data_IF_343660000345
#
_entry.id   IF_343660000345
#
_cell.length_a   1.000
_cell.length_b   1.000
_cell.length_c   1.000
_cell.angle_alpha   90.00
_cell.angle_beta   90.00
_cell.angle_gamma   90.00
#
_symmetry.space_group_name_H-M   'P 1'
#
loop_
_entity.id
_entity.type
_entity.pdbx_description
1 polymer ?
#
# COMPACT_ATOMS: atom_id res chain seq x y z
N UNK A 1 2.31 6.10 -2.07
CA UNK A 1 2.59 7.10 -2.75
C UNK A 1 3.46 8.00 -1.43
N UNK A 2 2.70 8.82 -0.68
CA UNK A 2 3.36 9.45 0.16
C UNK A 2 3.96 8.86 0.89
N UNK A 3 4.99 9.07 1.63
CA UNK A 3 5.70 7.98 2.66
C UNK A 3 5.50 8.52 3.98
N UNK A 4 5.35 7.47 5.36
CA UNK A 4 4.94 8.06 6.67
C UNK A 4 5.23 9.05 6.95
N UNK A 5 6.67 9.90 6.95
CA UNK A 5 7.36 10.97 7.08
C UNK A 5 6.90 12.15 7.13
N UNK A 6 6.59 12.04 5.71
CA UNK A 6 5.56 13.15 4.81
C UNK A 6 4.21 13.85 5.56
N UNK A 7 3.82 13.32 6.81
CA UNK A 7 2.11 13.46 7.49
C UNK A 7 2.16 14.47 7.91
N UNK A 8 2.92 15.96 8.18
CA UNK A 8 2.55 16.85 8.38
C UNK A 8 2.45 17.86 6.99
N UNK A 9 3.12 17.73 5.79
CA UNK A 9 3.17 17.86 4.89
C UNK A 9 1.50 17.54 4.08
N UNK A 10 1.04 16.70 4.11
CA UNK A 10 -0.76 16.04 4.05
C UNK A 10 -0.93 16.98 4.70
N UNK A 11 -1.11 17.28 6.21
CA UNK A 11 -1.98 17.96 6.76
C UNK A 11 -1.84 19.15 6.84
N UNK A 12 -0.87 20.13 6.51
CA UNK A 12 -0.84 21.38 5.70
C UNK A 12 -1.44 21.55 5.05
N UNK A 13 -0.95 20.75 3.92
CA UNK A 13 -1.74 20.72 2.39
C UNK A 13 -3.11 20.76 2.36
N UNK A 14 -4.08 20.07 2.99
CA UNK A 14 -5.37 19.48 3.66
C UNK A 14 -5.59 20.68 4.34
N UNK A 15 -5.53 21.45 5.23
CA UNK A 15 -5.65 22.70 5.86
C UNK A 15 -5.21 23.99 5.27
N UNK A 16 -5.23 23.69 4.25
CA UNK A 16 -4.38 24.87 2.86
C UNK A 16 -3.66 26.32 3.52
N UNK A 17 -2.54 25.51 4.33
CA UNK A 17 -1.17 25.97 4.56
C UNK A 17 -0.46 25.40 3.82
N UNK A 18 -0.16 24.62 2.73
CA UNK A 18 0.56 24.33 1.68
C UNK A 18 -0.13 24.03 0.53
N UNK A 19 0.36 24.57 -0.28
CA UNK A 19 -0.17 24.63 -2.17
C UNK A 19 0.04 23.39 -2.61
N UNK A 20 0.02 23.18 -3.70
CA UNK A 20 0.44 22.04 -4.61
C UNK A 20 1.60 21.55 -5.25
N UNK A 21 2.62 22.52 -5.44
CA UNK A 21 4.03 22.73 -5.89
C UNK A 21 4.76 22.34 -4.16
N UNK A 22 4.65 23.24 -3.27
CA UNK A 22 5.02 22.72 -1.59
C UNK A 22 4.88 21.67 -0.91
N UNK A 23 3.61 21.31 -1.55
CA UNK A 23 3.29 19.71 -1.07
C UNK A 23 4.33 18.58 -1.95
N UNK A 24 4.53 19.04 -3.62
CA UNK A 24 5.58 18.55 -4.35
C UNK A 24 6.51 18.03 -3.52
N UNK A 25 7.38 19.41 -3.63
CA UNK A 25 8.77 19.59 -2.68
C UNK A 25 8.76 19.16 -1.37
N UNK A 26 8.30 19.28 -0.47
CA UNK A 26 7.49 18.59 1.04
C UNK A 26 7.76 17.30 0.80
N UNK A 27 7.06 16.54 0.08
CA UNK A 27 6.69 14.84 -0.08
C UNK A 27 8.09 14.17 -0.92
N UNK A 28 8.79 15.29 -1.59
CA UNK A 28 10.17 14.64 -2.36
C UNK A 28 9.89 14.16 -3.43
N UNK A 29 8.89 14.45 -4.06
CA UNK A 29 7.73 13.35 -4.79
C UNK A 29 8.73 12.92 -6.15
N UNK A 30 9.62 13.69 -6.89
CA UNK A 30 10.67 13.69 -7.71
C UNK A 30 11.33 12.41 -7.62
N UNK A 31 12.28 12.22 -6.18
CA UNK A 31 13.04 11.35 -6.09
C UNK A 31 11.95 10.27 -5.69
N UNK A 32 11.60 10.14 -4.60
CA UNK A 32 10.59 9.33 -4.13
C UNK A 32 9.23 8.02 -4.91
N UNK A 33 8.82 8.98 -5.75
CA UNK A 33 7.94 8.35 -6.41
C UNK A 33 7.69 8.64 -8.35
N UNK A 34 7.59 7.07 -8.32
CA UNK A 34 7.91 7.15 -9.62
C UNK A 34 6.90 7.14 -10.82
N UNK A 35 5.35 7.32 -10.17
CA UNK A 35 4.48 8.13 -11.09
C UNK A 35 4.25 9.72 -11.07
N UNK A 36 3.82 10.43 -12.21
CA UNK A 36 3.85 11.64 -12.15
C UNK A 36 2.88 12.25 -11.17
N UNK A 37 3.05 13.31 -10.45
CA UNK A 37 2.11 13.97 -9.24
C UNK A 37 0.70 13.98 -9.67
N UNK A 38 0.88 14.72 -10.97
CA UNK A 38 -0.48 15.21 -11.63
C UNK A 38 -1.30 13.99 -11.99
N UNK A 39 -1.05 12.62 -11.92
CA UNK A 39 -2.22 11.81 -11.66
C UNK A 39 -2.83 11.68 -10.42
N UNK A 40 -2.20 12.23 -9.14
CA UNK A 40 -2.82 12.25 -7.80
C UNK A 40 -3.69 13.41 -7.69
N UNK A 41 -2.93 14.68 -7.86
CA UNK A 41 -3.72 16.06 -8.16
C UNK A 41 -5.60 15.72 -7.81
N UNK A 42 -6.09 15.41 -8.92
CA UNK A 42 -7.54 15.12 -8.49
C UNK A 42 -8.24 14.66 -6.79
N UNK A 43 -7.50 13.34 -6.50
CA UNK A 43 -7.57 12.96 -5.35
C UNK A 43 -7.67 14.31 -3.92
N UNK A 44 -5.93 14.43 -4.16
CA UNK A 44 -5.44 15.68 -3.64
C UNK A 44 -6.42 17.04 -3.67
N UNK A 45 -6.58 17.10 -4.30
CA UNK A 45 -7.54 18.36 -4.26
C UNK A 45 -9.29 18.24 -3.78
N UNK A 46 -9.36 17.11 -4.10
CA UNK A 46 -10.63 16.46 -2.98
C UNK A 46 -10.82 16.57 -1.93
N UNK A 47 -9.64 15.75 -1.35
CA UNK A 47 -9.63 15.65 -0.38
C UNK A 47 -9.35 17.24 0.69
N UNK A 48 -8.39 18.30 -0.51
CA UNK A 48 -8.38 19.45 0.46
C UNK A 48 -9.93 19.83 0.45
N UNK A 49 -10.07 20.12 -0.77
CA UNK A 49 -12.05 21.00 -0.90
C UNK A 49 -13.00 20.57 0.12
N UNK A 50 -12.71 19.37 0.55
CA UNK A 50 -13.64 18.82 1.56
C UNK A 50 -13.15 18.70 3.00
N UNK A 51 -11.96 18.90 3.25
CA UNK A 51 -11.02 18.38 4.45
C UNK A 51 -11.14 17.20 4.66
N UNK A 52 -10.96 16.38 3.80
CA UNK A 52 -10.57 14.81 4.48
C UNK A 52 -9.40 14.76 4.62
N UNK A 53 -8.93 13.82 6.14
CA UNK A 53 -7.54 14.02 6.23
C UNK A 53 -6.82 12.89 5.56
N UNK A 54 -5.68 13.06 4.94
CA UNK A 54 -5.13 12.03 4.64
C UNK A 54 -3.99 11.61 5.20
N UNK A 55 -4.19 10.00 4.94
CA UNK A 55 -2.75 9.70 5.93
C UNK A 55 -1.48 9.08 4.82
N UNK A 56 -0.56 9.32 5.27
CA UNK A 56 1.12 8.80 4.20
C UNK A 56 0.79 7.30 4.56
N UNK A 57 0.11 6.64 3.94
CA UNK A 57 0.77 4.87 4.28
C UNK A 57 2.07 4.56 4.10
N UNK A 58 2.96 5.02 3.03
CA UNK A 58 4.17 3.89 2.58
C UNK A 58 4.74 4.21 3.70
N UNK A 59 5.61 2.83 3.44
CA UNK A 59 7.07 3.25 4.10
C UNK A 59 7.74 3.99 3.93
N UNK A 60 8.68 4.56 4.71
CA UNK A 60 9.97 5.45 4.06
C UNK A 60 10.98 4.78 3.23
N UNK A 61 11.43 5.27 2.38
CA UNK A 61 12.46 4.64 1.50
C UNK A 61 13.77 4.27 1.69
N UNK A 62 14.56 4.88 3.33
CA UNK A 62 15.40 5.03 3.82
C UNK A 62 15.66 3.32 4.91
N UNK A 63 14.30 3.36 5.00
CA UNK A 63 13.85 1.35 6.02
C UNK A 63 14.12 0.73 5.14
N UNK A 64 13.51 0.89 3.63
CA UNK A 64 13.48 0.28 2.58
C UNK A 64 14.79 -0.07 1.72
N UNK A 65 15.64 0.86 1.54
CA UNK A 65 16.95 0.84 1.46
C UNK A 65 17.98 -0.14 2.77
N UNK A 66 18.02 0.19 3.72
CA UNK A 66 18.05 -0.86 4.43
C UNK A 66 18.38 -2.08 4.63
N UNK A 67 16.87 -2.55 4.64
CA UNK A 67 16.31 -3.81 4.69
C UNK A 67 17.13 -4.51 3.12
N UNK A 68 16.96 -3.91 1.89
CA UNK A 68 17.40 -4.43 0.86
C UNK A 68 18.85 -4.61 0.92
N UNK A 69 19.55 -3.43 1.25
CA UNK A 69 21.45 -3.32 1.55
C UNK A 69 21.56 -5.11 2.26
N UNK A 70 21.39 -4.84 3.56
CA UNK A 70 21.92 -5.92 4.34
C UNK A 70 20.66 -7.11 4.60
N UNK A 71 20.55 -7.60 3.28
CA UNK A 71 19.61 -9.24 3.38
C UNK A 71 18.88 -9.33 4.21
N UNK A 72 18.20 -8.40 4.88
CA UNK A 72 16.92 -8.98 6.09
C UNK A 72 16.11 -8.10 6.55
N UNK A 73 15.07 -8.39 7.00
CA UNK A 73 13.88 -7.50 8.27
C UNK A 73 14.86 -7.28 9.69
N UNK A 74 15.97 -8.59 9.98
CA UNK A 74 16.86 -8.42 10.80
C UNK A 74 18.02 -7.49 11.31
N UNK A 75 17.92 -6.73 10.12
CA UNK A 75 18.60 -5.77 10.05
C UNK A 75 17.67 -4.00 10.86
N UNK A 76 16.39 -4.46 10.84
CA UNK A 76 15.62 -3.14 11.51
C UNK A 76 15.96 -3.63 13.06
N UNK A 77 16.04 -2.07 13.61
CA UNK A 77 16.21 -2.15 15.13
C UNK A 77 14.69 -2.30 15.54
N UNK A 78 14.94 -2.61 17.00
CA UNK A 78 13.82 -2.92 18.26
C UNK A 78 12.48 -2.31 17.65
N UNK A 79 12.83 -1.14 17.93
CA UNK A 79 11.80 0.11 17.70
C UNK A 79 11.32 0.76 16.10
N UNK A 80 12.13 0.08 15.01
CA UNK A 80 11.57 0.14 13.76
C UNK A 80 10.85 -0.94 13.42
N UNK A 81 11.36 -2.16 14.06
CA UNK A 81 10.09 -3.51 14.38
C UNK A 81 9.03 -2.87 14.47
N UNK A 82 8.98 -2.07 15.83
CA UNK A 82 7.84 -1.88 16.56
C UNK A 82 7.40 -1.00 15.59
N UNK A 83 7.67 0.06 14.94
CA UNK A 83 7.10 1.12 14.06
C UNK A 83 6.24 0.65 13.37
N UNK A 84 6.82 -0.20 12.75
CA UNK A 84 6.61 -0.39 10.92
C UNK A 84 5.68 -2.35 11.21
N UNK A 85 5.82 -3.36 12.27
CA UNK A 85 5.37 -4.30 12.58
C UNK A 85 3.95 -4.29 13.54
N UNK A 86 2.97 -4.02 13.32
CA UNK A 86 1.97 -3.81 14.20
C UNK A 86 1.41 -5.18 15.21
N UNK A 87 2.21 -6.31 14.22
CA UNK A 87 1.49 -7.90 15.41
C UNK A 87 2.54 -8.72 14.31
N UNK A 88 4.20 -8.62 15.38
CA UNK A 88 4.91 -9.52 15.09
C UNK A 88 4.37 -11.10 14.89
N UNK A 89 3.64 -11.37 15.97
CA UNK A 89 3.06 -12.85 15.10
C UNK A 89 2.30 -13.20 14.26
N UNK A 90 1.38 -12.29 13.88
CA UNK A 90 0.60 -11.98 12.45
C UNK A 90 1.48 -11.75 11.39
N UNK A 91 2.56 -11.53 11.49
CA UNK A 91 3.21 -10.93 10.14
C UNK A 91 3.92 -12.42 9.72
N UNK A 92 4.61 -12.91 10.99
CA UNK A 92 5.42 -14.19 10.87
C UNK A 92 4.86 -15.52 10.21
N UNK A 93 2.64 -15.18 10.85
CA UNK A 93 1.95 -16.21 10.50
C UNK A 93 1.36 -16.50 9.05
N UNK A 94 1.31 -14.99 8.60
CA UNK A 94 0.43 -15.17 7.37
C UNK A 94 1.76 -15.28 6.09
N UNK A 95 2.88 -15.13 6.68
CA UNK A 95 4.09 -15.59 5.59
C UNK A 95 3.72 -16.80 5.70
N UNK A 96 3.71 -17.88 6.30
CA UNK A 96 3.33 -19.38 6.11
C UNK A 96 1.83 -19.92 5.86
N UNK A 97 0.87 -19.16 5.72
CA UNK A 97 0.02 -19.77 4.69
C UNK A 97 0.37 -20.70 3.24
N UNK A 98 -0.47 -21.45 3.48
CA UNK A 98 -0.06 -22.03 1.73
C UNK A 98 -0.77 -20.87 0.50
N UNK A 99 -1.70 -20.07 0.75
CA UNK A 99 -2.29 -19.10 0.27
C UNK A 99 -1.57 -18.19 -0.18
N UNK A 100 -0.64 -17.55 0.63
CA UNK A 100 0.68 -16.50 0.82
C UNK A 100 1.71 -17.01 -0.41
N UNK A 101 1.88 -18.23 -0.05
CA UNK A 101 3.22 -18.84 -0.98
C UNK A 101 2.53 -18.72 -2.68
N UNK A 102 1.05 -18.70 -2.64
CA UNK A 102 0.16 -18.48 -4.29
C UNK A 102 0.37 -16.88 -4.34
N UNK A 103 -0.01 -16.15 -3.58
CA UNK A 103 0.77 -14.84 -3.48
C UNK A 103 1.87 -14.56 -3.62
N UNK A 104 3.25 -15.04 -3.43
CA UNK A 104 4.18 -14.98 -3.90
C UNK A 104 4.46 -15.10 -5.15
N UNK A 105 4.08 -16.42 -5.62
CA UNK A 105 4.34 -16.99 -6.68
C UNK A 105 3.42 -15.95 -8.49
N UNK A 106 1.86 -15.33 -8.17
CA UNK A 106 1.06 -15.05 -8.86
C UNK A 106 1.22 -13.71 -9.08
N UNK A 107 1.70 -12.77 -8.00
CA UNK A 107 1.76 -11.28 -7.69
C UNK A 107 3.05 -11.06 -7.46
N UNK A 108 4.21 -11.37 -6.73
CA UNK A 108 5.15 -10.59 -6.46
C UNK A 108 5.99 -11.10 -7.13
N UNK A 109 6.76 -12.02 -7.40
CA UNK A 109 7.33 -12.40 -8.38
C UNK A 109 7.43 -12.20 -9.83
N UNK A 110 5.91 -11.88 -10.71
CA UNK A 110 5.82 -11.17 -11.62
C UNK A 110 5.89 -9.52 -11.58
N UNK A 111 5.48 -9.08 -10.67
CA UNK A 111 5.70 -7.79 -10.17
C UNK A 111 7.39 -7.66 -10.19
N UNK A 112 7.86 -8.64 -9.60
CA UNK A 112 9.17 -7.90 -9.45
C UNK A 112 10.04 -8.16 -11.19
N UNK A 113 9.34 -9.25 -11.75
CA UNK A 113 10.20 -9.57 -13.56
C UNK A 113 9.60 -8.57 -14.20
N UNK A 114 8.70 -7.43 -13.89
CA UNK A 114 7.75 -6.47 -14.27
C UNK A 114 9.07 -5.02 -14.52
N UNK A 115 8.92 -4.87 -12.61
CA UNK A 115 9.55 -4.03 -12.95
C UNK A 115 11.10 -4.13 -12.90
N UNK A 116 11.63 -5.33 -13.21
CA UNK A 116 13.29 -5.19 -13.52
C UNK A 116 13.51 -5.18 -14.75
N UNK A 117 12.33 -5.43 -15.74
CA UNK A 117 12.01 -5.33 -17.23
C UNK A 117 11.89 -3.94 -17.62
N UNK A 118 11.20 -3.49 -17.24
CA UNK A 118 11.07 -1.66 -16.87
C UNK A 118 12.00 -0.53 -16.25
N UNK A 119 13.14 -1.13 -16.30
CA UNK A 119 14.34 -0.53 -15.25
C UNK A 119 13.83 0.18 -13.99
N UNK A 120 13.05 -0.58 -13.41
CA UNK A 120 12.33 0.34 -12.30
C UNK A 120 13.57 -0.52 -10.95
N UNK A 121 13.68 -1.02 -11.58
CA UNK A 121 15.07 -1.52 -10.01
C UNK A 121 16.41 -1.73 -10.58
N UNK A 122 17.45 -1.61 -10.03
CA UNK A 122 18.54 -1.12 -10.25
C UNK A 122 19.13 -3.39 -10.93
N UNK A 123 20.22 -2.93 -11.78
CA UNK A 123 20.95 -4.23 -12.32
C UNK A 123 21.29 -5.23 -11.11
N UNK A 124 21.75 -4.76 -9.94
CA UNK A 124 22.17 -5.28 -8.97
C UNK A 124 20.80 -6.11 -8.05
N UNK A 125 19.85 -6.04 -8.78
CA UNK A 125 18.60 -6.23 -7.59
C UNK A 125 18.30 -7.98 -7.82
N UNK A 126 18.03 -8.19 -6.53
CA UNK A 126 17.36 -9.92 -6.73
C UNK A 126 16.37 -10.22 -5.71
N UNK A 127 15.84 -10.83 -6.24
CA UNK A 127 14.41 -11.46 -5.65
C UNK A 127 14.36 -11.17 -4.28
N UNK A 128 15.13 -11.91 -3.36
CA UNK A 128 15.01 -12.28 -1.94
C UNK A 128 14.61 -10.92 -1.65
N UNK A 129 15.77 -9.78 -2.26
CA UNK A 129 15.59 -8.40 -0.79
C UNK A 129 14.14 -7.43 -1.45
N UNK A 130 13.88 -7.91 -3.11
CA UNK A 130 12.71 -7.33 -3.00
C UNK A 130 11.36 -7.99 -2.81
N UNK A 131 11.65 -9.24 -2.67
CA UNK A 131 10.22 -9.98 -1.55
C UNK A 131 10.04 -9.63 -0.58
N UNK A 132 11.37 -9.35 0.44
CA UNK A 132 11.52 -8.53 1.82
C UNK A 132 11.14 -7.08 1.79
N UNK A 133 11.84 -6.66 1.28
CA UNK A 133 11.21 -5.08 0.95
C UNK A 133 9.99 -4.93 0.94
N UNK A 134 9.06 -5.64 0.15
CA UNK A 134 7.92 -5.72 -0.20
C UNK A 134 6.81 -6.27 0.76
N UNK A 135 7.38 -7.50 1.19
CA UNK A 135 6.66 -7.27 2.27
C UNK A 135 6.25 -6.53 3.96
N UNK A 136 7.86 -6.07 4.01
CA UNK A 136 7.24 -5.00 4.87
C UNK A 136 6.89 -4.24 4.69
N UNK A 137 6.84 -3.79 3.06
CA UNK A 137 6.09 -2.51 3.14
C UNK A 137 4.38 -2.53 3.12
N UNK A 138 4.03 -4.25 2.91
CA UNK A 138 2.87 -3.77 3.41
C UNK A 138 2.67 -4.44 4.58
N UNK A 139 3.10 -5.05 5.39
CA UNK A 139 2.73 -4.89 6.79
C UNK A 139 3.04 -3.66 7.30
N UNK A 140 3.93 -2.29 6.76
CA UNK A 140 3.91 -1.05 7.14
C UNK A 140 3.16 -0.22 7.15
N UNK A 141 2.21 -0.68 5.83
CA UNK A 141 0.91 0.25 5.31
C UNK A 141 -0.38 0.13 5.42
N UNK A 142 -0.52 -1.89 6.44
CA UNK A 142 -1.25 -2.37 7.11
C UNK A 142 -1.67 -1.54 8.65
N UNK A 143 -0.14 -1.66 9.24
CA UNK A 143 0.03 -1.33 10.30
C UNK A 143 -0.69 0.49 10.71
N UNK A 144 0.28 1.11 9.71
CA UNK A 144 -0.36 2.36 9.48
C UNK A 144 -1.99 2.72 9.27
N UNK A 145 -2.37 1.72 9.16
CA UNK A 145 -4.03 1.95 8.63
C UNK A 145 -4.51 1.27 9.39
N UNK A 146 -4.41 0.38 10.31
CA UNK A 146 -4.77 0.10 11.87
C UNK A 146 -4.94 0.94 12.72
N UNK A 147 -3.78 1.68 13.15
CA UNK A 147 -3.07 2.54 14.46
C UNK A 147 -4.38 4.01 14.04
N UNK A 148 -4.27 4.38 12.40
CA UNK A 148 -5.48 5.44 11.79
C UNK A 148 -6.94 5.06 12.22
N UNK A 149 -7.58 3.88 11.53
CA UNK A 149 -8.62 3.63 12.51
C UNK A 149 -9.05 3.46 13.65
N UNK A 150 -8.61 2.90 14.72
CA UNK A 150 -8.46 2.89 15.68
C UNK A 150 -8.52 4.01 16.35
N UNK A 151 -7.38 4.96 16.26
CA UNK A 151 -7.84 6.37 16.51
C UNK A 151 -8.88 7.05 15.74
N UNK A 152 -9.94 6.74 14.94
CA UNK A 152 -10.82 7.07 14.57
C UNK A 152 -11.53 6.22 13.98
N UNK A 153 -12.18 5.43 15.44
CA UNK A 153 -13.45 4.17 14.75
C UNK A 153 -14.73 4.41 14.05
N UNK A 154 -15.04 5.28 13.70
CA UNK A 154 -15.98 6.03 13.12
C UNK A 154 -16.14 6.28 11.86
N UNK A 155 -14.73 6.29 11.69
CA UNK A 155 -14.12 7.07 9.98
C UNK A 155 -14.46 5.61 9.62
N UNK A 156 -14.79 6.31 7.65
CA UNK A 156 -14.41 5.51 6.50
C UNK A 156 -12.90 5.55 6.12
N UNK A 157 -12.06 4.53 6.37
CA UNK A 157 -10.86 4.98 5.44
C UNK A 157 -10.51 4.65 4.46
N UNK A 158 -10.34 5.00 3.33
CA UNK A 158 -9.97 4.70 2.14
C UNK A 158 -8.22 4.56 1.69
N UNK A 159 -8.07 3.20 1.44
CA UNK A 159 -7.07 3.20 1.34
C UNK A 159 -6.66 3.27 -0.51
N UNK A 160 -5.89 4.00 -0.90
CA UNK A 160 -4.97 4.52 -2.58
C UNK A 160 -3.42 3.62 -2.76
N UNK A 161 -3.54 2.29 -3.48
CA UNK A 161 -3.09 1.36 -3.39
C UNK A 161 -2.38 0.88 -4.86
N UNK A 162 -1.03 0.60 -4.97
CA UNK A 162 -0.82 0.28 -6.36
C UNK A 162 -1.67 -1.19 -6.26
N UNK A 163 -2.26 -1.70 -7.79
CA UNK A 163 -3.18 -2.87 -7.65
C UNK A 163 -2.40 -3.98 -6.76
N UNK A 164 -0.88 -4.48 -7.43
CA UNK A 164 0.01 -6.32 -6.37
C UNK A 164 -0.43 -5.72 -5.28
N UNK A 165 -0.92 -4.74 -4.69
CA UNK A 165 -0.79 -4.23 -3.14
C UNK A 165 -2.24 -4.89 -2.42
N UNK A 166 -2.96 -5.38 -3.21
CA UNK A 166 -4.18 -5.55 -2.63
C UNK A 166 -5.05 -6.76 -3.64
N UNK A 167 -4.45 -7.37 -5.05
CA UNK A 167 -5.10 -8.00 -5.79
C UNK A 167 -4.99 -9.71 -4.92
N UNK A 168 -6.40 -9.93 -4.94
CA UNK A 168 -6.27 -11.37 -4.13
C UNK A 168 -6.15 -11.74 -2.64
N UNK A 169 -6.30 -10.86 -2.25
CA UNK A 169 -6.55 -10.56 -0.87
C UNK A 169 -5.19 -10.90 0.14
N UNK A 170 -4.20 -11.31 -0.52
CA UNK A 170 -3.23 -11.50 0.75
C UNK A 170 -1.65 -10.68 0.47
N UNK A 171 -1.85 -9.05 0.20
CA UNK A 171 -1.60 -8.34 0.60
C UNK A 171 -1.79 -7.26 1.09
N UNK A 172 -1.75 -6.63 1.19
CA UNK A 172 -2.22 -5.19 2.46
C UNK A 172 -3.85 -5.56 3.48
N UNK A 173 -4.49 -6.12 2.62
CA UNK A 173 -5.84 -6.66 3.07
C UNK A 173 -5.59 -7.46 4.06
N UNK A 174 -5.16 -8.68 3.77
CA UNK A 174 -4.62 -9.66 5.07
C UNK A 174 -3.92 -9.27 6.29
N UNK A 175 -3.05 -8.76 6.03
CA UNK A 175 -2.43 -7.69 7.13
C UNK A 175 -3.70 -6.98 7.89
N UNK A 176 -4.69 -6.60 7.23
CA UNK A 176 -4.96 -5.59 8.13
C UNK A 176 -6.18 -6.26 9.20
N UNK A 177 -6.70 -7.23 8.36
CA UNK A 177 -7.15 -8.05 8.94
C UNK A 177 -6.82 -8.71 9.81
N UNK A 178 -5.65 -9.34 9.79
CA UNK A 178 -5.01 -10.49 10.78
C UNK A 178 -4.79 -9.20 12.23
N UNK A 179 -4.01 -8.07 11.98
CA UNK A 179 -4.18 -7.35 12.56
C UNK A 179 -5.10 -6.84 13.67
N UNK A 180 -6.25 -6.60 12.82
CA UNK A 180 -7.45 -6.19 13.68
C UNK A 180 -8.05 -7.33 14.44
N UNK A 181 -7.87 -8.89 13.93
CA UNK A 181 -8.20 -9.96 14.58
C UNK A 181 -7.73 -10.12 15.68
N UNK A 182 -6.38 -9.90 15.47
CA UNK A 182 -5.23 -9.49 16.67
C UNK A 182 -5.30 -8.97 17.58
N UNK A 183 -5.41 -7.88 17.57
CA UNK A 183 -6.32 -6.91 18.68
C UNK A 183 -7.57 -7.12 19.04
N UNK A 184 -8.66 -7.74 18.55
CA UNK A 184 -9.73 -8.29 19.28
C UNK A 184 -9.61 -9.31 20.33
N UNK A 185 -8.33 -10.70 19.56
CA UNK A 185 -8.11 -11.36 20.50
C UNK A 185 -7.50 -10.82 21.95
N UNK A 186 -6.84 -10.26 21.67
CA UNK A 186 -5.72 -9.41 22.75
C UNK A 186 -6.74 -9.05 23.99
N UNK A 187 -7.65 -8.06 23.28
CA UNK A 187 -8.70 -7.48 24.33
C UNK A 187 -9.63 -8.87 24.53
N UNK A 188 -10.34 -10.09 24.21
CA UNK A 188 -11.14 -10.49 24.64
C UNK A 188 -9.99 -11.49 25.85
N UNK A 189 -8.67 -11.94 25.17
CA UNK A 189 -7.78 -12.65 26.30
C UNK A 189 -7.93 -11.64 27.86
N UNK A 190 -7.51 -10.40 27.94
CA UNK A 190 -7.78 -9.26 28.76
C UNK A 190 -9.17 -9.53 29.37
N UNK A 191 -10.32 -9.82 29.05
CA UNK A 191 -11.49 -9.85 29.39
C UNK A 191 -11.56 -11.11 30.52
N UNK A 192 -11.20 -12.32 29.76
CA UNK A 192 -11.43 -13.61 30.18
C UNK A 192 -10.37 -13.78 31.19
N UNK A 193 -9.31 -13.12 31.52
CA UNK A 193 -8.34 -13.10 32.83
C UNK A 193 -9.36 -11.82 34.04
N UNK A 194 -10.03 -11.45 33.91
CA UNK A 194 -10.84 -10.44 34.71
C UNK A 194 -12.02 -10.96 35.29
N UNK A 195 -12.19 -12.71 34.38
CA UNK A 195 -13.13 -13.24 34.75
C UNK A 195 -15.04 -12.76 33.99
N UNK A 196 -14.25 -11.62 32.88
CA UNK A 196 -15.71 -11.76 31.93
C UNK A 196 -15.84 -12.58 30.99
N UNK A 197 -16.93 -12.67 30.28
CA UNK A 197 -17.18 -13.48 28.85
C UNK A 197 -16.29 -12.71 27.68
N UNK A 198 -16.17 -13.39 26.45
CA UNK A 198 -15.27 -12.77 25.57
C UNK A 198 -17.00 -11.59 24.82
N UNK A 199 -16.10 -11.17 23.91
CA UNK A 199 -17.25 -10.80 23.23
C UNK A 199 -16.89 -10.54 21.82
N UNK A 200 -17.76 -11.81 20.77
CA UNK A 200 -17.53 -11.88 19.48
C UNK A 200 -17.92 -10.30 19.03
N UNK A 201 -17.08 -9.58 17.94
CA UNK A 201 -16.97 -8.59 17.34
C UNK A 201 -17.44 -9.24 15.47
N UNK A 202 -18.44 -8.58 14.93
CA UNK A 202 -18.29 -8.86 13.75
C UNK A 202 -17.29 -8.61 12.75
N UNK A 203 -16.89 -9.63 11.62
CA UNK A 203 -15.29 -9.60 10.84
C UNK A 203 -15.34 -8.06 10.30
N UNK A 204 -14.18 -7.80 10.37
CA UNK A 204 -13.69 -6.40 9.93
C UNK A 204 -14.19 -6.05 8.79
N UNK A 205 -15.38 -4.73 8.25
CA UNK A 205 -15.92 -4.01 7.09
C UNK A 205 -14.75 -3.50 6.20
N UNK A 206 -13.91 -4.94 5.61
CA UNK A 206 -12.71 -4.28 4.91
C UNK A 206 -13.37 -4.66 3.48
N UNK A 207 -13.07 -3.99 2.44
CA UNK A 207 -13.17 -4.28 1.14
C UNK A 207 -12.54 -3.63 -0.09
N UNK A 208 -11.63 -4.02 -0.92
CA UNK A 208 -11.29 -4.04 -2.29
C UNK A 208 -11.72 -3.63 -3.31
N UNK A 209 -11.26 -2.65 -3.99
CA UNK A 209 -12.17 -2.25 -5.30
C UNK A 209 -10.98 -1.85 -6.47
N UNK A 210 -11.45 -2.32 -7.50
CA UNK A 210 -10.39 -2.39 -8.41
C UNK A 210 -10.70 -1.43 -9.51
N UNK A 211 -9.89 -0.04 -9.74
CA UNK A 211 -10.63 0.89 -10.59
C UNK A 211 -10.12 1.06 -11.72
N UNK A 212 -10.87 0.31 -12.95
CA UNK A 212 -10.77 0.59 -14.06
C UNK A 212 -9.28 -0.38 -14.34
N UNK A 213 -10.21 -1.59 -13.87
CA UNK A 213 -8.43 -2.80 -14.34
C UNK A 213 -9.07 -3.00 -16.24
N UNK A 214 -7.04 -3.22 -16.39
CA UNK A 214 -7.37 -3.64 -17.72
C UNK A 214 -6.66 -4.78 -18.12
N UNK A 215 -6.62 -5.67 -19.05
CA UNK A 215 -5.72 -6.19 -19.21
C UNK A 215 -4.51 -7.12 -18.36
N UNK A 216 -3.82 -5.58 -18.18
CA UNK A 216 -2.47 -5.63 -18.06
C UNK A 216 -2.34 -5.72 -16.18
N UNK A 217 -3.55 -5.52 -15.82
CA UNK A 217 -3.81 -5.92 -14.11
C UNK A 217 -4.02 -7.74 -14.21
N UNK A 218 -4.66 -7.80 -15.02
CA UNK A 218 -5.11 -9.49 -14.81
C UNK A 218 -4.72 -10.39 -15.92
N UNK A 219 -3.62 -10.16 -16.59
CA UNK A 219 -2.51 -10.98 -17.44
C UNK A 219 -1.75 -11.53 -17.61
N UNK A 220 -1.83 -13.03 -16.86
CA UNK A 220 -0.71 -13.77 -16.79
C UNK A 220 0.35 -14.62 -18.36
N UNK A 221 1.44 -14.28 -18.17
CA UNK A 221 2.25 -14.50 -19.09
C UNK A 221 2.66 -15.78 -19.21
N UNK A 222 1.82 -16.79 -18.42
CA UNK A 222 2.39 -18.19 -17.89
C UNK A 222 1.82 -19.33 -18.66
N UNK A 223 0.51 -18.70 -18.77
CA UNK A 223 -0.59 -19.29 -19.83
C UNK A 223 -1.60 -18.57 -20.94
N UNK A 224 -1.24 -17.19 -20.28
CA UNK A 224 -1.59 -15.77 -21.89
C UNK A 224 -2.93 -15.67 -21.59
N UNK A 225 -3.82 -16.37 -20.38
CA UNK A 225 -4.89 -15.71 -19.89
C UNK A 225 -4.92 -14.93 -19.22
N UNK A 226 -6.44 -14.32 -18.81
CA UNK A 226 -6.77 -13.12 -18.08
C UNK A 226 -7.46 -13.89 -16.64
N UNK A 227 -6.75 -13.33 -15.56
CA UNK A 227 -7.03 -13.99 -14.33
C UNK A 227 -7.96 -12.82 -13.57
N UNK A 228 -9.31 -13.20 -12.88
CA UNK A 228 -9.73 -12.85 -12.48
C UNK A 228 -10.16 -13.20 -11.30
N UNK A 229 -9.51 -14.63 -10.53
CA UNK A 229 -9.54 -15.46 -9.67
C UNK A 229 -7.92 -15.88 -9.51
N UNK A 230 -7.64 -16.51 -8.24
CA UNK A 230 -6.41 -17.28 -8.11
C UNK A 230 -7.24 -18.24 -7.17
N UNK A 231 -6.68 -19.47 -7.68
CA UNK A 231 -6.71 -20.70 -6.67
C UNK A 231 -6.29 -20.56 -5.93
N UNK A 232 -6.69 -20.97 -4.89
CA UNK A 232 -5.93 -21.39 -3.17
C UNK A 232 -6.86 -22.37 -2.32
N UNK A 233 -5.64 -23.79 -2.10
CA UNK A 233 -6.16 -24.93 -1.97
C UNK A 233 -7.69 -25.52 -2.20
N UNK A 234 -8.30 -25.07 -3.63
CA UNK A 234 -9.33 -25.61 -4.61
C UNK A 234 -10.19 -24.12 -4.10
N UNK A 235 -10.11 -23.43 -3.86
CA UNK A 235 -11.43 -22.31 -3.28
C UNK A 235 -10.97 -20.89 -4.21
N UNK A 236 -11.24 -20.55 -4.93
CA UNK A 236 -11.28 -19.25 -5.91
C UNK A 236 -11.36 -18.19 -4.97
N UNK A 237 -9.63 -17.49 -5.35
CA UNK A 237 -10.02 -16.03 -4.52
C UNK A 237 -9.94 -14.84 -5.55
N UNK A 238 -11.01 -13.84 -5.36
CA UNK A 238 -10.96 -12.93 -6.72
C UNK A 238 -10.07 -11.94 -6.63
N UNK A 239 -9.68 -11.55 -7.70
CA UNK A 239 -8.76 -10.63 -7.97
C UNK A 239 -8.93 -9.23 -7.03
N UNK A 240 -10.15 -8.78 -6.66
CA UNK A 240 -11.28 -7.84 -5.37
C UNK A 240 -12.02 -8.35 -5.23
N UNK A 241 -12.98 -7.83 -4.27
CA UNK A 241 -13.92 -7.50 -4.03
C UNK A 241 -15.27 -7.00 -4.90
N UNK A 242 -14.74 -5.95 -5.48
CA UNK A 242 -15.64 -5.23 -6.86
C UNK A 242 -14.54 -4.92 -7.58
N UNK A 243 -14.77 -4.64 -8.93
CA UNK A 243 -14.09 -4.12 -10.03
C UNK A 243 -15.67 -2.87 -10.68
N UNK A 244 -14.42 -1.96 -10.48
CA UNK A 244 -15.69 -0.36 -10.75
C UNK A 244 -14.64 -0.09 -12.19
N UNK A 245 -15.73 0.36 -13.13
CA UNK A 245 -15.36 1.09 -14.51
C UNK A 245 -15.91 2.32 -14.28
N UNK A 246 -14.96 3.59 -14.73
CA UNK A 246 -15.55 4.34 -14.85
C UNK A 246 -15.88 4.87 -16.60
N UNK A 247 -16.75 5.20 -16.76
CA UNK A 247 -17.25 6.12 -18.42
C UNK A 247 -17.22 7.27 -18.12
N UNK A 248 -15.86 7.80 -18.07
CA UNK A 248 -15.68 9.11 -18.16
C UNK A 248 -14.22 8.50 -18.89
N UNK A 249 -14.18 9.50 -20.16
CA UNK A 249 -13.41 9.38 -21.02
C UNK A 249 -11.87 9.18 -21.17
N UNK A 250 -11.21 9.85 -20.05
CA UNK A 250 -9.85 9.79 -19.80
C UNK A 250 -9.68 9.13 -18.56
N UNK A 251 -10.36 8.31 -18.29
CA UNK A 251 -10.47 7.76 -16.89
C UNK A 251 -9.03 6.49 -17.46
N UNK A 252 -8.57 6.07 -18.45
CA UNK A 252 -7.04 5.27 -18.76
C UNK A 252 -6.06 6.93 -19.09
N UNK A 253 -5.26 7.00 -18.22
CA UNK A 253 -4.15 7.66 -18.77
C UNK A 253 -3.62 7.01 -20.07
N UNK A 254 -3.97 7.76 -20.98
CA UNK A 254 -3.10 7.66 -22.09
C UNK A 254 -1.56 7.51 -21.52
N UNK A 255 -1.23 6.50 -22.36
CA UNK A 255 0.82 6.78 -22.25
C UNK A 255 1.01 7.53 -23.34
N UNK A 256 0.66 8.89 -23.37
CA UNK A 256 1.67 9.90 -24.10
C UNK A 256 2.88 9.97 -22.71
N UNK A 257 3.95 9.20 -23.56
CA UNK A 257 5.62 9.95 -22.89
C UNK A 257 5.44 11.01 -23.33
N UNK A 258 4.88 12.38 -22.49
CA UNK A 258 4.62 13.72 -22.56
C UNK A 258 6.10 13.95 -21.87
N UNK A 259 7.13 14.57 -23.12
CA UNK A 259 8.12 15.17 -22.35
C UNK A 259 7.08 16.27 -21.03
N UNK A 260 7.90 16.13 -20.16
CA UNK A 260 7.56 16.95 -19.28
C UNK A 260 8.13 18.11 -19.13
N UNK A 261 6.21 18.99 -19.51
CA UNK A 261 6.67 20.49 -19.25
C UNK A 261 5.99 20.94 -17.57
N UNK A 262 6.83 20.75 -16.37
CA UNK A 262 6.91 21.13 -15.55
C UNK A 262 8.18 22.28 -15.73
N UNK A 263 8.00 23.49 -15.43
CA UNK A 263 9.06 24.17 -15.74
C UNK A 263 10.65 23.85 -14.43
N UNK A 264 11.55 23.69 -14.78
CA UNK A 264 12.88 23.50 -13.77
C UNK A 264 12.08 24.72 -12.68
N UNK A 265 12.59 24.02 -11.58
CA UNK A 265 12.48 24.45 -9.77
C UNK A 265 13.18 25.70 -10.09
N UNK A 266 13.76 25.98 -10.62
CA UNK A 266 14.59 27.26 -10.92
C UNK A 266 14.43 28.49 -11.22
N UNK A 267 12.79 28.27 -11.93
CA UNK A 267 12.19 29.27 -12.64
C UNK A 267 11.09 30.07 -11.28
N UNK A 268 10.77 29.80 -10.26
CA UNK A 268 9.52 29.81 -9.28
C UNK A 268 10.18 30.52 -7.77
N UNK A 269 11.65 30.64 -7.95
CA UNK A 269 12.02 31.89 -6.92
C UNK A 269 12.23 33.27 -7.63
N UNK A 270 11.62 33.70 -8.79
CA UNK A 270 11.47 35.00 -8.55
C UNK A 270 10.30 35.36 -8.85
N UNK A 271 9.63 35.91 -7.80
CA UNK A 271 8.55 36.46 -7.70
C UNK A 271 8.37 37.24 -6.23
#
# INVERSE_FOLDING_TARGET
>A
MVQQRFQDALDRFVSGNLDELGLYVETEWETRWVWPYENYLPVLRVCRKYHIPLVALSLNSEVLSKVKAEGGIENLSAEEMRAHIGDPAAFVTISKLPAFKRYISEIITPSYASHYRRGLLPNTANFASFYTARVLRDEAMATCTVQAMQANPDAVMLCLMGSDHVKFEYGVKARIEAQLLGIERRANKAREAEGVSPVLQPPPKLRSVMLNPGPADAYDPRDKSLKLEMAVEGNPVPIADYLWFSSVADAKPRRRVREWVLPPVEFLTAM
#
